data_IF_734483481819
#
_entry.id   IF_734483481819
#
_cell.length_a   1.000
_cell.length_b   1.000
_cell.length_c   1.000
_cell.angle_alpha   90.00
_cell.angle_beta   90.00
_cell.angle_gamma   90.00
#
_symmetry.space_group_name_H-M   'P 1'
#
loop_
_entity.id
_entity.type
_entity.pdbx_description
1 polymer ?
#
# COMPACT_ATOMS: atom_id res chain seq x y z
N UNK A 1 -11.44 9.48 8.97
CA UNK A 1 -10.45 8.46 9.05
C UNK A 1 -9.90 8.81 10.54
N UNK A 2 -9.45 7.59 10.89
CA UNK A 2 -8.44 7.41 12.19
C UNK A 2 -7.32 8.57 12.45
N UNK A 3 -7.61 9.11 13.27
CA UNK A 3 -6.98 10.25 13.72
C UNK A 3 -7.14 11.63 13.43
N UNK A 4 -8.59 11.39 13.07
CA UNK A 4 -9.54 12.49 12.62
C UNK A 4 -10.35 12.89 13.72
N UNK A 5 -11.28 14.16 13.85
CA UNK A 5 -11.98 14.89 14.75
C UNK A 5 -13.53 14.17 13.47
N UNK A 6 -14.51 13.99 14.38
CA UNK A 6 -16.10 13.89 13.87
C UNK A 6 -16.94 14.60 14.80
N UNK A 7 -17.49 15.44 14.63
CA UNK A 7 -19.08 15.97 15.15
C UNK A 7 -20.12 15.54 14.68
N UNK A 8 -21.06 15.11 15.36
CA UNK A 8 -22.18 14.41 15.83
C UNK A 8 -23.49 15.61 16.02
N UNK A 9 -24.39 16.17 15.10
CA UNK A 9 -24.73 17.74 15.37
C UNK A 9 -26.45 17.05 16.08
N UNK A 10 -26.53 17.81 16.89
CA UNK A 10 -27.36 17.59 17.74
C UNK A 10 -28.94 18.48 17.04
N UNK A 11 -28.92 19.34 16.15
CA UNK A 11 -29.37 20.49 16.15
C UNK A 11 -30.08 21.21 16.96
N UNK A 12 -29.58 21.46 18.37
CA UNK A 12 -30.44 22.28 19.14
C UNK A 12 -29.77 23.48 19.63
N UNK A 13 -30.51 24.58 19.94
CA UNK A 13 -30.24 25.43 20.79
C UNK A 13 -30.85 25.55 21.93
N UNK A 14 -29.22 25.32 22.66
CA UNK A 14 -29.33 25.19 24.29
C UNK A 14 -29.82 26.07 24.82
N UNK A 15 -29.79 27.38 24.50
CA UNK A 15 -30.18 28.57 25.01
C UNK A 15 -31.62 29.37 24.73
N UNK A 16 -31.91 28.68 23.97
CA UNK A 16 -33.74 28.94 23.71
C UNK A 16 -34.64 28.00 24.39
N UNK A 17 -34.06 26.33 24.24
CA UNK A 17 -34.92 25.77 24.94
C UNK A 17 -34.33 24.89 26.25
N UNK A 18 -33.84 25.27 27.16
CA UNK A 18 -33.21 24.62 28.15
C UNK A 18 -33.42 22.95 27.86
N UNK A 19 -32.26 22.24 27.50
CA UNK A 19 -32.83 21.05 26.74
C UNK A 19 -32.03 19.51 28.08
N UNK A 20 -32.57 18.74 27.92
CA UNK A 20 -31.66 17.63 28.82
C UNK A 20 -31.25 16.78 27.91
N UNK A 21 -29.99 16.51 28.01
CA UNK A 21 -29.41 15.83 26.73
C UNK A 21 -28.68 14.57 27.33
N UNK A 22 -28.87 13.36 26.93
CA UNK A 22 -27.88 12.44 27.04
C UNK A 22 -27.22 11.31 26.12
N UNK A 23 -26.07 11.58 25.90
CA UNK A 23 -25.52 11.00 24.76
C UNK A 23 -25.11 9.49 25.18
N UNK A 24 -24.98 8.32 24.39
CA UNK A 24 -25.05 7.11 24.67
C UNK A 24 -24.24 6.52 23.08
N UNK A 25 -23.11 5.91 23.93
CA UNK A 25 -22.58 4.73 23.30
C UNK A 25 -22.61 3.09 23.54
N UNK A 26 -23.27 2.70 22.58
CA UNK A 26 -23.73 0.93 22.30
C UNK A 26 -24.21 1.04 23.60
N UNK A 27 -25.53 1.86 23.78
CA UNK A 27 -26.48 2.18 24.93
C UNK A 27 -26.00 2.46 26.32
N UNK A 28 -24.71 2.21 26.62
CA UNK A 28 -23.50 3.10 27.54
C UNK A 28 -23.60 4.77 27.48
N UNK A 29 -24.05 4.90 28.79
CA UNK A 29 -23.95 7.00 28.97
C UNK A 29 -22.76 7.45 28.85
N UNK A 30 -22.80 8.39 27.61
CA UNK A 30 -21.13 8.88 27.72
C UNK A 30 -21.07 10.48 28.65
N UNK A 31 -22.11 11.19 27.81
CA UNK A 31 -21.95 12.33 28.44
C UNK A 31 -23.52 12.96 28.54
N UNK A 32 -23.46 13.87 28.85
CA UNK A 32 -25.12 14.77 29.66
C UNK A 32 -24.79 16.12 29.92
N UNK A 33 -26.02 16.25 29.55
CA UNK A 33 -26.13 17.91 29.68
C UNK A 33 -27.56 18.44 30.79
N UNK A 34 -27.74 19.06 31.28
CA UNK A 34 -28.62 19.45 32.00
C UNK A 34 -28.82 21.02 32.49
N UNK A 35 -29.41 21.91 31.46
CA UNK A 35 -29.32 23.47 31.63
C UNK A 35 -30.14 23.53 32.85
N UNK A 36 -30.91 22.74 33.60
CA UNK A 36 -31.45 23.23 34.77
C UNK A 36 -31.21 23.51 35.97
N UNK A 37 -30.51 22.34 35.76
CA UNK A 37 -28.88 21.87 36.76
C UNK A 37 -27.90 23.03 37.19
N UNK A 38 -27.28 23.42 35.82
CA UNK A 38 -26.03 23.74 35.17
C UNK A 38 -25.07 23.01 35.69
N UNK A 39 -25.42 21.57 34.63
CA UNK A 39 -24.48 20.77 34.75
C UNK A 39 -24.27 20.07 32.76
N UNK A 40 -22.77 19.94 33.27
CA UNK A 40 -22.35 19.26 31.87
C UNK A 40 -21.38 18.52 31.83
N UNK A 41 -21.59 16.85 31.80
CA UNK A 41 -20.84 15.64 32.44
C UNK A 41 -20.64 15.17 31.41
N UNK A 42 -19.35 14.97 31.52
CA UNK A 42 -18.47 13.62 29.87
C UNK A 42 -18.24 12.15 31.51
N UNK A 43 -18.80 11.46 30.85
CA UNK A 43 -18.66 10.14 32.14
C UNK A 43 -17.52 9.41 31.70
N UNK A 44 -17.27 9.44 29.98
CA UNK A 44 -15.88 9.19 29.82
C UNK A 44 -14.84 9.76 29.66
N UNK A 45 -13.59 9.07 30.73
CA UNK A 45 -12.69 9.33 30.61
C UNK A 45 -11.65 9.40 29.77
N UNK A 46 -12.37 10.29 28.70
CA UNK A 46 -11.29 10.06 27.47
C UNK A 46 -11.70 11.53 27.05
N UNK A 47 -10.35 12.51 27.25
CA UNK A 47 -9.94 13.48 26.91
C UNK A 47 -10.10 13.63 25.34
N UNK A 48 -10.24 13.23 24.66
CA UNK A 48 -11.04 13.10 23.46
C UNK A 48 -12.64 13.49 23.15
N UNK A 49 -13.15 13.11 24.07
CA UNK A 49 -14.63 13.33 23.43
C UNK A 49 -14.90 14.78 24.41
N UNK A 50 -15.65 15.79 23.34
CA UNK A 50 -16.07 17.30 23.79
C UNK A 50 -17.76 17.37 23.28
N UNK A 51 -18.25 18.12 24.20
CA UNK A 51 -19.53 18.50 24.36
C UNK A 51 -19.86 19.87 23.75
N UNK A 52 -20.67 19.99 22.60
CA UNK A 52 -20.64 21.83 22.45
C UNK A 52 -22.03 22.03 23.32
N UNK A 53 -21.43 23.18 24.45
CA UNK A 53 -22.11 23.82 25.16
C UNK A 53 -23.29 24.74 24.74
N UNK A 54 -22.99 25.05 23.41
CA UNK A 54 -24.20 25.94 22.78
C UNK A 54 -25.72 25.13 21.95
N UNK A 55 -24.99 24.06 21.40
CA UNK A 55 -25.56 22.84 20.25
C UNK A 55 -25.78 21.21 21.07
N UNK A 56 -25.20 21.18 22.40
CA UNK A 56 -25.21 20.14 22.94
C UNK A 56 -24.74 18.47 21.91
N UNK A 57 -24.17 19.35 20.68
CA UNK A 57 -23.24 18.13 19.39
C UNK A 57 -22.13 17.40 20.22
N UNK A 58 -22.47 16.12 19.72
CA UNK A 58 -20.78 15.13 20.40
C UNK A 58 -19.51 15.49 19.71
N UNK A 59 -18.73 15.86 19.77
CA UNK A 59 -17.39 15.50 19.00
C UNK A 59 -16.29 14.83 19.27
N UNK A 60 -16.24 14.11 18.90
CA UNK A 60 -14.23 12.83 18.96
C UNK A 60 -13.37 13.30 18.59
N UNK A 61 -12.41 13.69 19.02
CA UNK A 61 -11.64 13.82 18.59
C UNK A 61 -10.03 12.28 18.11
N UNK A 62 -9.20 12.65 17.52
CA UNK A 62 -8.65 11.60 17.36
C UNK A 62 -9.11 10.26 17.28
N UNK A 63 -10.00 10.22 16.52
CA UNK A 63 -10.98 9.18 16.57
C UNK A 63 -10.17 7.83 16.14
N UNK A 64 -10.73 6.28 16.06
CA UNK A 64 -9.44 5.15 16.83
C UNK A 64 -10.62 4.22 15.85
N UNK A 65 -10.61 3.29 15.16
CA UNK A 65 -11.36 2.26 14.85
C UNK A 65 -12.83 1.54 15.92
N UNK A 66 -12.14 1.77 16.88
CA UNK A 66 -12.93 1.24 18.19
C UNK A 66 -13.93 1.88 18.81
N UNK A 67 -14.27 3.16 17.72
CA UNK A 67 -14.70 4.07 17.91
C UNK A 67 -16.02 4.27 16.72
N UNK A 68 -16.15 3.34 16.16
CA UNK A 68 -16.88 2.89 15.31
C UNK A 68 -18.14 2.35 16.61
N UNK A 69 -19.27 2.37 15.96
CA UNK A 69 -20.41 1.60 17.18
C UNK A 69 -21.99 2.90 16.21
N UNK A 70 -22.37 2.29 17.41
CA UNK A 70 -23.65 2.94 17.89
C UNK A 70 -23.93 4.27 18.29
N UNK A 71 -24.13 5.58 17.94
CA UNK A 71 -24.42 6.49 18.98
C UNK A 71 -25.85 7.03 19.21
N UNK A 72 -26.10 7.05 19.85
CA UNK A 72 -27.60 7.63 20.11
C UNK A 72 -27.68 8.69 21.05
N UNK A 73 -28.54 9.95 20.54
CA UNK A 73 -28.66 10.99 21.70
C UNK A 73 -30.18 10.95 21.84
N UNK A 74 -30.89 11.43 23.26
CA UNK A 74 -31.87 11.85 23.54
C UNK A 74 -32.48 13.04 24.24
N UNK A 75 -32.96 13.64 23.61
CA UNK A 75 -33.37 15.04 24.01
C UNK A 75 -34.70 15.22 24.46
N UNK A 76 -34.26 16.44 25.84
CA UNK A 76 -35.96 16.12 26.54
C UNK A 76 -36.09 17.82 25.99
N UNK A 77 -37.03 18.36 25.11
CA UNK A 77 -37.42 19.73 24.89
C UNK A 77 -38.88 19.57 24.75
N UNK A 78 -39.63 20.05 26.15
CA UNK A 78 -40.87 19.35 26.68
C UNK A 78 -41.32 18.04 26.26
N UNK A 79 -40.77 17.32 25.23
CA UNK A 79 -40.79 16.29 24.60
C UNK A 79 -39.76 15.14 24.29
N UNK A 80 -39.73 14.18 24.51
CA UNK A 80 -38.34 13.39 23.60
C UNK A 80 -38.14 13.03 22.76
N UNK A 81 -36.91 13.93 22.01
CA UNK A 81 -36.65 13.48 20.90
C UNK A 81 -35.21 12.27 20.71
N UNK A 82 -35.14 11.49 19.95
CA UNK A 82 -33.98 10.72 19.95
C UNK A 82 -32.91 10.63 18.49
N UNK A 83 -32.33 10.77 18.35
CA UNK A 83 -31.07 10.60 17.29
C UNK A 83 -30.54 9.80 17.33
N UNK A 84 -29.83 8.53 16.33
CA UNK A 84 -29.23 7.63 16.08
C UNK A 84 -28.50 7.75 15.03
N UNK A 85 -27.00 7.94 15.59
CA UNK A 85 -25.69 7.86 14.63
C UNK A 85 -24.53 6.73 14.43
N UNK A 86 -25.16 5.67 13.21
CA UNK A 86 -23.57 4.94 12.78
C UNK A 86 -22.48 5.19 12.67
N UNK A 87 -21.18 5.46 13.27
CA UNK A 87 -20.28 6.02 12.88
C UNK A 87 -19.34 4.77 12.80
N UNK A 88 -18.88 4.76 11.20
CA UNK A 88 -17.66 4.10 11.24
C UNK A 88 -16.18 4.76 11.04
N UNK A 89 -15.35 4.19 11.68
CA UNK A 89 -13.86 4.68 11.23
C UNK A 89 -12.73 3.64 10.68
N UNK A 90 -12.52 4.19 9.88
CA UNK A 90 -11.36 3.61 8.53
C UNK A 90 -10.26 3.54 9.59
N UNK A 91 -9.21 2.56 9.28
CA UNK A 91 -8.26 2.27 9.86
C UNK A 91 -7.21 3.45 8.21
N UNK A 92 -5.90 3.65 9.06
CA UNK A 92 -5.30 4.74 8.24
C UNK A 92 -4.83 4.06 6.95
N UNK A 93 -5.01 4.61 5.43
CA UNK A 93 -5.00 3.71 4.25
C UNK A 93 -3.34 3.92 4.26
N UNK A 94 -2.70 2.66 4.01
CA UNK A 94 -1.49 2.24 3.56
C UNK A 94 -0.90 2.67 2.03
N UNK A 95 0.14 3.87 1.99
CA UNK A 95 0.46 3.72 0.19
C UNK A 95 0.71 2.44 0.02
N UNK A 96 0.32 1.71 -1.54
CA UNK A 96 0.57 0.72 -1.92
C UNK A 96 2.01 0.30 -2.83
N UNK A 97 2.79 -0.76 -2.44
CA UNK A 97 3.39 -1.30 -2.78
C UNK A 97 3.70 -1.60 -3.96
N UNK A 98 4.70 -1.67 -5.26
CA UNK A 98 4.82 -2.75 -5.92
C UNK A 98 6.69 -2.74 -6.10
N UNK A 99 6.47 -4.10 -6.65
CA UNK A 99 7.55 -5.01 -6.51
C UNK A 99 7.66 -5.90 -7.96
N UNK A 100 8.45 -6.56 -8.43
CA UNK A 100 8.68 -7.28 -9.18
C UNK A 100 8.12 -8.85 -8.38
N UNK A 101 7.27 -9.43 -9.18
CA UNK A 101 6.99 -11.24 -8.56
C UNK A 101 8.29 -12.03 -9.31
N UNK A 102 9.02 -11.97 -10.40
CA UNK A 102 9.77 -12.72 -10.60
C UNK A 102 11.31 -12.25 -10.02
N UNK A 103 12.44 -12.76 -9.24
CA UNK A 103 14.29 -12.76 -9.12
C UNK A 103 14.38 -12.92 -10.13
N UNK A 104 15.54 -12.63 -10.60
CA UNK A 104 16.40 -12.91 -11.63
C UNK A 104 17.34 -14.33 -10.91
N UNK A 105 16.66 -15.28 -11.22
CA UNK A 105 17.17 -17.02 -10.61
C UNK A 105 18.14 -17.09 -11.27
N UNK A 106 19.15 -17.72 -10.52
CA UNK A 106 20.96 -17.59 -11.60
C UNK A 106 20.86 -19.19 -12.38
N UNK A 107 20.32 -19.50 -13.22
CA UNK A 107 19.73 -19.93 -14.01
C UNK A 107 20.28 -19.70 -15.43
N UNK A 108 21.24 -19.84 -16.03
CA UNK A 108 21.89 -19.49 -17.18
C UNK A 108 20.60 -19.84 -18.27
N UNK A 109 20.16 -19.32 -18.77
CA UNK A 109 19.26 -19.05 -20.28
C UNK A 109 18.84 -17.75 -20.61
N UNK A 110 19.34 -17.31 -21.71
CA UNK A 110 19.05 -15.98 -22.13
C UNK A 110 17.63 -16.01 -23.01
N UNK A 111 16.87 -15.52 -22.24
CA UNK A 111 15.59 -15.35 -23.09
C UNK A 111 15.38 -13.55 -22.57
N UNK A 112 15.26 -13.37 -24.24
CA UNK A 112 15.23 -12.31 -24.31
C UNK A 112 14.38 -11.28 -24.33
N UNK A 113 13.08 -11.37 -23.67
CA UNK A 113 11.93 -10.89 -22.94
C UNK A 113 11.73 -11.75 -21.55
N UNK A 114 12.60 -11.49 -19.96
CA UNK A 114 11.78 -11.78 -18.85
C UNK A 114 10.61 -10.98 -19.23
N UNK A 115 9.27 -11.84 -18.89
CA UNK A 115 8.19 -11.34 -18.78
C UNK A 115 7.79 -10.69 -17.29
N UNK A 116 7.82 -9.34 -17.53
CA UNK A 116 7.71 -8.19 -16.05
C UNK A 116 6.16 -8.54 -15.47
N UNK A 117 6.43 -8.95 -14.34
CA UNK A 117 5.37 -9.07 -13.77
C UNK A 117 5.42 -8.40 -12.26
N UNK A 118 4.42 -7.58 -12.26
CA UNK A 118 4.36 -6.89 -10.86
C UNK A 118 3.37 -7.19 -10.57
N UNK A 119 3.71 -6.87 -8.81
CA UNK A 119 2.87 -6.89 -7.60
C UNK A 119 2.59 -6.40 -7.44
N UNK A 120 1.44 -5.70 -6.84
CA UNK A 120 0.79 -4.30 -5.84
C UNK A 120 0.53 -5.04 -4.21
N UNK A 121 1.38 -4.44 -3.29
CA UNK A 121 0.35 -4.52 -2.10
C UNK A 121 0.23 -4.17 -0.95
N UNK A 122 -0.73 -4.11 -0.64
CA UNK A 122 -1.26 -3.59 0.86
C UNK A 122 -0.69 -4.84 2.42
N UNK A 123 -0.49 -4.14 3.22
CA UNK A 123 -0.17 -5.10 4.65
C UNK A 123 -0.80 -4.63 5.27
N UNK A 124 -1.77 -5.84 6.15
CA UNK A 124 -2.56 -5.39 7.19
C UNK A 124 -4.05 -4.55 7.46
N UNK A 125 -4.84 -4.40 6.26
CA UNK A 125 -5.45 -3.49 5.73
C UNK A 125 -6.93 -4.01 6.22
N UNK A 126 -7.72 -3.34 6.35
CA UNK A 126 -9.13 -3.67 6.52
C UNK A 126 -10.39 -2.65 5.57
N UNK A 127 -11.22 -3.24 5.05
CA UNK A 127 -12.82 -2.67 4.16
C UNK A 127 -11.61 -1.56 3.13
N UNK A 128 -10.59 -2.38 2.33
CA UNK A 128 -9.57 -1.38 1.36
C UNK A 128 -10.20 -2.35 0.56
N UNK A 129 -10.40 -1.88 -0.79
CA UNK A 129 -9.70 -2.64 -1.81
C UNK A 129 -9.15 -2.21 -2.77
N UNK A 130 -8.07 -2.82 -3.31
CA UNK A 130 -6.47 -2.70 -4.06
C UNK A 130 -7.07 -3.03 -5.40
N UNK A 131 -6.71 -2.25 -6.77
CA UNK A 131 -6.85 -2.44 -7.75
C UNK A 131 -5.92 -1.81 -8.52
N UNK A 132 -5.63 -2.47 -10.18
CA UNK A 132 -4.84 -1.83 -11.17
C UNK A 132 -5.59 -0.93 -12.62
N UNK A 133 -4.92 0.13 -12.51
CA UNK A 133 -5.94 0.51 -13.81
C UNK A 133 -4.63 1.39 -14.57
N UNK A 134 -5.08 1.45 -16.04
CA UNK A 134 -4.37 1.24 -17.25
C UNK A 134 -4.95 2.80 -17.64
N UNK A 135 -3.81 4.06 -17.21
CA UNK A 135 -4.77 5.44 -17.70
C UNK A 135 -6.32 5.28 -16.53
N UNK A 136 -7.73 5.73 -16.90
CA UNK A 136 -8.57 5.64 -16.55
C UNK A 136 -9.19 3.99 -16.44
N UNK A 137 -9.00 3.04 -17.36
CA UNK A 137 -9.34 1.55 -17.34
C UNK A 137 -9.03 0.86 -15.70
N UNK A 138 -10.10 0.01 -15.33
CA UNK A 138 -9.60 -0.68 -14.14
C UNK A 138 -9.41 -2.08 -15.03
N UNK A 139 -8.08 -2.46 -14.35
CA UNK A 139 -8.05 -3.78 -14.99
C UNK A 139 -7.97 -4.89 -13.97
N UNK A 140 -8.00 -4.40 -12.52
CA UNK A 140 -8.25 -6.13 -12.25
C UNK A 140 -8.25 -5.06 -10.73
N UNK A 141 -9.07 -6.04 -9.69
CA UNK A 141 -9.64 -5.63 -8.30
C UNK A 141 -9.37 -6.43 -7.34
N UNK A 142 -9.03 -6.36 -5.90
CA UNK A 142 -9.36 -7.27 -5.12
C UNK A 142 -9.66 -6.50 -3.75
N UNK A 143 -10.74 -7.07 -2.85
CA UNK A 143 -10.60 -6.42 -1.41
C UNK A 143 -10.77 -7.18 -0.59
N UNK A 144 -10.31 -5.98 0.79
CA UNK A 144 -10.60 -6.97 2.02
C UNK A 144 -11.92 -6.71 2.83
N UNK A 145 -12.59 -7.42 3.55
CA UNK A 145 -13.68 -6.99 4.19
C UNK A 145 -13.01 -6.85 5.80
N UNK A 146 -13.54 -7.16 6.83
CA UNK A 146 -13.62 -6.50 8.13
C UNK A 146 -12.21 -7.31 8.55
N UNK A 147 -11.53 -8.35 8.35
CA UNK A 147 -10.22 -8.58 8.76
C UNK A 147 -8.94 -8.17 8.53
N UNK A 148 -7.84 -7.87 9.22
CA UNK A 148 -6.76 -7.09 8.72
C UNK A 148 -6.00 -8.26 8.18
N UNK A 149 -5.93 -8.37 6.43
CA UNK A 149 -5.08 -9.19 6.00
C UNK A 149 -4.18 -8.59 5.03
N UNK A 150 -3.36 -9.24 4.40
CA UNK A 150 -2.27 -8.54 3.39
C UNK A 150 -3.52 -8.98 1.97
N UNK A 151 -3.37 -7.66 1.32
CA UNK A 151 -3.75 -7.79 -0.12
C UNK A 151 -2.48 -7.24 -0.97
N UNK A 152 -2.78 -8.72 -2.22
CA UNK A 152 -1.51 -8.48 -3.20
C UNK A 152 -2.75 -8.36 -4.70
N UNK A 153 -2.03 -8.15 -5.80
CA UNK A 153 -2.66 -7.99 -6.98
C UNK A 153 -1.87 -8.20 -8.04
N UNK A 154 -1.37 -9.45 -9.10
CA UNK A 154 -0.06 -8.91 -10.05
C UNK A 154 -1.16 -8.42 -10.69
N UNK A 155 -0.05 -7.55 -12.19
CA UNK A 155 -0.39 -7.60 -13.30
C UNK A 155 0.94 -8.04 -13.91
N UNK A 156 0.59 -8.41 -15.18
CA UNK A 156 1.39 -8.94 -16.55
C UNK A 156 1.12 -8.03 -17.29
N UNK A 157 2.55 -7.16 -17.59
CA UNK A 157 2.79 -6.23 -18.66
C UNK A 157 1.95 -6.20 -19.78
N UNK A 158 1.67 -5.43 -20.47
CA UNK A 158 1.64 -5.18 -22.34
C UNK A 158 2.24 -4.01 -22.43
N UNK A 159 3.13 -4.07 -23.68
CA UNK A 159 4.35 -3.25 -24.04
C UNK A 159 3.78 -2.33 -24.90
N UNK A 160 2.22 -1.35 -24.46
CA UNK A 160 1.40 -0.33 -25.39
C UNK A 160 1.55 0.84 -24.56
N UNK A 161 1.59 2.10 -24.91
CA UNK A 161 1.34 3.37 -24.29
C UNK A 161 1.01 3.07 -23.51
N UNK A 162 1.12 2.52 -22.10
CA UNK A 162 -0.01 2.18 -20.95
C UNK A 162 0.72 2.89 -19.52
N UNK A 163 -0.52 3.85 -19.22
CA UNK A 163 -0.11 4.20 -17.76
C UNK A 163 -0.75 3.90 -17.13
N UNK A 164 -0.10 3.00 -16.28
CA UNK A 164 -0.29 1.65 -15.15
C UNK A 164 -0.34 2.43 -13.86
N UNK A 165 -1.25 2.90 -13.10
CA UNK A 165 -1.80 2.44 -11.59
C UNK A 165 -2.19 1.62 -10.60
N UNK A 166 -0.96 1.21 -9.56
CA UNK A 166 -1.84 0.50 -8.51
C UNK A 166 -2.76 1.56 -7.56
N UNK A 167 -3.84 1.38 -7.29
CA UNK A 167 -4.60 1.84 -6.32
C UNK A 167 -5.31 1.07 -5.19
N UNK A 168 -4.97 1.81 -3.67
CA UNK A 168 -5.44 1.37 -2.58
C UNK A 168 -6.94 2.68 -2.23
N UNK A 169 -8.17 1.66 -1.77
CA UNK A 169 -9.07 3.09 -1.60
C UNK A 169 -9.94 2.25 -1.01
N UNK A 170 -10.68 3.13 -0.03
CA UNK A 170 -11.67 2.98 0.72
C UNK A 170 -12.73 3.66 0.72
N UNK A 171 -13.62 4.32 1.53
CA UNK A 171 -14.88 4.82 1.20
C UNK A 171 -14.55 6.44 1.20
N UNK A 172 -13.42 6.89 1.70
CA UNK A 172 -13.34 8.02 2.20
C UNK A 172 -11.92 8.65 1.11
N UNK A 173 -10.92 7.87 0.60
CA UNK A 173 -9.90 8.19 0.16
C UNK A 173 -9.17 6.83 -0.55
N UNK A 174 -8.32 7.29 -1.88
CA UNK A 174 -7.11 6.81 -2.52
C UNK A 174 -5.77 7.62 -2.34
N UNK A 175 -5.38 6.18 -2.64
CA UNK A 175 -3.87 6.38 -2.58
C UNK A 175 -3.14 5.50 -3.71
N UNK A 176 -2.86 6.31 -4.45
CA UNK A 176 -2.38 6.14 -5.65
C UNK A 176 -0.85 5.75 -6.32
N UNK A 177 0.00 4.46 -6.68
CA UNK A 177 1.09 4.70 -6.59
C UNK A 177 1.51 4.04 -8.37
N UNK A 178 2.07 4.73 -8.68
CA UNK A 178 2.62 3.97 -10.28
C UNK A 178 4.09 3.28 -10.46
N UNK A 179 4.14 2.86 -11.17
CA UNK A 179 5.14 1.68 -11.02
C UNK A 179 6.44 2.45 -11.88
N UNK A 180 7.40 2.33 -11.48
CA UNK A 180 9.07 3.14 -12.29
C UNK A 180 9.56 1.40 -12.85
N UNK A 181 9.33 1.51 -14.05
CA UNK A 181 9.34 0.49 -14.82
C UNK A 181 10.62 0.37 -15.26
N UNK A 182 10.88 0.96 -15.16
CA UNK A 182 12.59 1.16 -15.72
C UNK A 182 13.52 0.68 -14.62
N UNK A 183 13.39 1.29 -13.44
CA UNK A 183 13.79 -0.12 -12.22
C UNK A 183 13.72 -1.07 -11.84
N UNK A 184 12.04 -1.57 -11.95
CA UNK A 184 11.21 -2.36 -11.65
C UNK A 184 11.96 -3.76 -12.86
N UNK A 185 11.66 -3.42 -14.28
CA UNK A 185 11.93 -4.20 -15.57
C UNK A 185 13.09 -4.08 -15.58
N UNK A 186 13.91 -4.10 -15.28
CA UNK A 186 15.53 -4.20 -15.70
C UNK A 186 15.77 -4.98 -16.00
N UNK A 187 16.21 -5.32 -17.23
CA UNK A 187 16.67 -7.01 -17.66
C UNK A 187 18.03 -7.75 -16.79
N UNK A 188 17.80 -8.26 -16.03
CA UNK A 188 18.70 -9.29 -15.72
C UNK A 188 20.06 -9.29 -16.60
N UNK A 189 20.97 -8.80 -16.06
CA UNK A 189 22.83 -8.49 -16.81
C UNK A 189 23.16 -9.89 -16.63
N UNK A 190 22.91 -10.75 -17.91
CA UNK A 190 24.01 -12.01 -17.32
C UNK A 190 24.99 -11.59 -17.23
N UNK A 191 26.25 -11.86 -16.01
CA UNK A 191 27.81 -12.13 -16.34
C UNK A 191 27.46 -12.49 -17.41
N UNK A 192 28.26 -11.68 -18.26
CA UNK A 192 28.79 -12.77 -19.61
C UNK A 192 30.52 -12.95 -19.36
N UNK A 193 30.79 -13.99 -18.94
CA UNK A 193 31.69 -15.00 -18.57
C UNK A 193 32.93 -14.83 -19.70
N UNK A 194 33.15 -13.93 -19.30
CA UNK A 194 34.89 -13.33 -20.52
C UNK A 194 36.18 -14.41 -19.96
N UNK A 195 35.42 -15.61 -19.62
CA UNK A 195 36.22 -17.00 -19.30
C UNK A 195 36.21 -17.40 -20.80
N UNK A 196 35.17 -17.50 -21.52
CA UNK A 196 35.24 -17.96 -22.79
C UNK A 196 36.13 -17.43 -23.83
N UNK A 197 36.21 -16.16 -24.36
CA UNK A 197 36.68 -15.39 -24.48
C UNK A 197 38.42 -15.67 -24.32
N UNK A 198 38.79 -15.56 -23.23
CA UNK A 198 40.10 -16.19 -22.71
C UNK A 198 40.68 -17.67 -23.03
N UNK A 199 39.32 -18.25 -23.15
CA UNK A 199 40.18 -19.54 -23.10
C UNK A 199 40.08 -19.97 -24.64
N UNK A 200 39.36 -19.34 -25.85
CA UNK A 200 39.70 -19.31 -27.07
C UNK A 200 40.94 -18.47 -27.74
N UNK A 201 41.24 -17.21 -26.91
CA UNK A 201 42.37 -16.66 -27.23
C UNK A 201 43.50 -17.30 -26.75
N UNK A 202 43.96 -17.76 -25.65
CA UNK A 202 45.14 -18.27 -24.86
C UNK A 202 45.11 -20.30 -26.09
N UNK A 203 44.27 -20.42 -26.33
CA UNK A 203 44.66 -21.70 -26.72
C UNK A 203 45.04 -21.09 -28.49
N UNK A 204 44.16 -20.27 -29.35
CA UNK A 204 44.84 -19.52 -30.50
C UNK A 204 46.60 -19.85 -29.91
N UNK A 205 46.98 -19.00 -29.10
CA UNK A 205 48.09 -18.33 -28.95
C UNK A 205 49.12 -19.59 -28.28
N UNK A 206 49.03 -20.69 -28.37
CA UNK A 206 49.60 -21.89 -28.19
C UNK A 206 49.99 -22.79 -29.09
N UNK A 207 48.81 -22.81 -29.74
CA UNK A 207 48.53 -23.12 -31.30
C UNK A 207 49.91 -22.79 -32.04
N UNK A 208 49.94 -21.13 -31.91
CA UNK A 208 50.67 -20.37 -32.76
C UNK A 208 52.21 -20.73 -32.45
N UNK A 209 52.68 -20.56 -30.75
CA UNK A 209 53.95 -21.05 -30.49
C UNK A 209 54.38 -22.18 -30.94
N UNK A 210 53.74 -23.52 -30.82
CA UNK A 210 54.07 -25.04 -30.84
C UNK A 210 54.15 -24.61 -32.49
N UNK A 211 53.41 -24.46 -33.56
CA UNK A 211 54.20 -23.89 -35.05
C UNK A 211 55.01 -23.52 -35.19
N UNK A 212 55.51 -22.20 -34.49
CA UNK A 212 57.24 -21.75 -34.35
C UNK A 212 58.16 -22.79 -34.02
N UNK A 213 57.57 -23.12 -32.97
CA UNK A 213 58.52 -23.98 -32.27
C UNK A 213 58.99 -25.39 -33.40
N UNK A 214 57.82 -26.33 -33.85
CA UNK A 214 58.25 -27.29 -34.95
C UNK A 214 58.79 -26.82 -36.38
N UNK A 215 58.58 -25.52 -36.74
CA UNK A 215 59.47 -24.76 -38.29
C UNK A 215 60.81 -24.80 -37.64
N UNK A 216 61.12 -23.88 -36.39
CA UNK A 216 62.31 -23.35 -36.26
C UNK A 216 63.46 -24.95 -35.23
N UNK A 217 62.84 -25.71 -35.13
CA UNK A 217 63.14 -27.20 -34.93
C UNK A 217 63.88 -28.38 -36.15
N UNK A 218 62.51 -27.96 -37.64
CA UNK A 218 62.33 -28.62 -38.74
C UNK A 218 63.66 -27.57 -39.57
N UNK A 219 63.96 -26.28 -39.33
CA UNK A 219 64.74 -25.39 -39.61
C UNK A 219 66.14 -25.79 -39.62
N UNK A 220 66.21 -26.09 -38.12
CA UNK A 220 67.91 -26.63 -37.05
C UNK A 220 68.15 -27.76 -38.12
N UNK A 221 67.39 -29.11 -38.41
CA UNK A 221 67.88 -30.04 -38.51
C UNK A 221 68.16 -30.11 -40.28
N UNK A 222 67.67 -29.24 -41.11
CA UNK A 222 67.91 -29.30 -42.30
C UNK A 222 69.19 -28.73 -42.12
N UNK A 223 70.01 -27.92 -41.32
CA UNK A 223 71.46 -26.97 -41.48
C UNK A 223 72.22 -28.01 -40.46
N UNK A 224 72.42 -29.61 -40.06
CA UNK A 224 73.10 -30.34 -39.83
C UNK A 224 73.10 -31.63 -40.79
N UNK A 225 72.33 -31.66 -41.62
CA UNK A 225 72.55 -32.90 -43.00
C UNK A 225 73.37 -32.17 -44.27
N UNK A 226 73.35 -30.82 -44.04
CA UNK A 226 74.52 -30.33 -45.24
C UNK A 226 75.81 -30.02 -44.90
N UNK A 227 76.62 -31.06 -43.99
CA UNK A 227 77.90 -30.97 -44.50
C UNK A 227 78.65 -32.39 -44.51
#
# INVERSE_FOLDING_TARGET
MEGDSVTLLTDVNIKENDPLIYWKFENNLIARINTEANIADVYCNIDRVKIDDRTGSLTITNTSTTDSGIYTVEIFINKKSTKVFNLTVYASLPVPVISRETSCSSSSEISPVSKCELLCSVLNVSRVTLSWYNGSSLISSTSASDSHINLSLPLELEYEENIYSCVSHNSIRNQTKHPDLGRLCQPCSGKTNHTVLAVAAGTLGIVAAVVVVCVSRKCRKTDKEGK
#
